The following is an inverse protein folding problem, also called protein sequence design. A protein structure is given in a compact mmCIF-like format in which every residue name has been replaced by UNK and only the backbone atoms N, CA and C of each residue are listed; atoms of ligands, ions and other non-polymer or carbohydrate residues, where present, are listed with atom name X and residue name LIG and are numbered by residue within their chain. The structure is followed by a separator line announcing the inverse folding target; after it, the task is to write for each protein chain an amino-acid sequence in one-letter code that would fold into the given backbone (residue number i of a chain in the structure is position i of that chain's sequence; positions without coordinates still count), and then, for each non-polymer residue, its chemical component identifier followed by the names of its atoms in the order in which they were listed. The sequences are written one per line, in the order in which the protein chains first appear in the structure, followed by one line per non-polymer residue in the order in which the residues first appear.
data_IF_383639024949
#
_entry.id   IF_383639024949
#
_cell.length_a   1.000
_cell.length_b   1.000
_cell.length_c   1.000
_cell.angle_alpha   90.00
_cell.angle_beta   90.00
_cell.angle_gamma   90.00
#
_symmetry.space_group_name_H-M   'P 1'
#
loop_
_entity.id
_entity.type
_entity.pdbx_description
1 polymer ?
#
# COMPACT_ATOMS: atom_id res chain seq x y z
N UNK A 1 11.78 -8.50 -14.40
CA UNK A 1 10.87 -7.75 -14.62
C UNK A 1 11.25 -6.41 -13.84
N UNK A 2 10.40 -5.48 -13.91
CA UNK A 2 10.91 -4.35 -13.32
C UNK A 2 9.50 -3.99 -12.04
N UNK A 3 9.38 -3.44 -10.76
CA UNK A 3 8.70 -3.21 -9.77
C UNK A 3 7.85 -2.24 -10.13
N UNK A 4 7.23 -2.06 -11.11
CA UNK A 4 6.10 -1.19 -11.85
C UNK A 4 4.73 -0.94 -10.48
N UNK A 5 4.53 -0.56 -9.55
CA UNK A 5 3.51 -0.54 -9.20
C UNK A 5 3.01 -1.85 -8.70
N UNK A 6 1.54 -2.12 -9.41
CA UNK A 6 1.05 -3.57 -8.41
C UNK A 6 1.38 -5.08 -9.41
N UNK A 7 1.26 -4.00 -10.79
CA UNK A 7 1.17 -5.11 -11.99
C UNK A 7 2.03 -6.10 -12.26
N UNK A 8 3.49 -6.17 -11.29
CA UNK A 8 4.18 -7.00 -11.89
C UNK A 8 3.71 -8.41 -10.50
N UNK A 9 2.88 -7.87 -9.48
CA UNK A 9 2.60 -9.03 -8.73
C UNK A 9 2.23 -10.29 -9.56
N UNK A 10 1.43 -10.15 -10.13
CA UNK A 10 0.29 -11.28 -10.80
C UNK A 10 1.21 -12.18 -11.78
N UNK A 11 2.23 -11.66 -12.60
CA UNK A 11 2.94 -11.84 -13.10
C UNK A 11 4.12 -12.79 -12.45
N UNK A 12 4.94 -11.97 -11.59
CA UNK A 12 5.59 -13.08 -10.60
C UNK A 12 5.25 -13.95 -10.31
N UNK A 13 3.75 -13.93 -9.43
CA UNK A 13 3.39 -14.92 -8.17
C UNK A 13 3.11 -16.21 -9.46
N UNK A 14 3.00 -15.73 -10.69
CA UNK A 14 2.26 -16.96 -11.91
C UNK A 14 3.63 -17.47 -12.16
N UNK A 15 4.78 -17.46 -12.14
CA UNK A 15 5.86 -17.73 -12.63
C UNK A 15 7.33 -18.34 -11.21
N UNK A 16 6.76 -17.72 -10.04
CA UNK A 16 7.32 -18.12 -9.16
C UNK A 16 6.86 -20.08 -8.63
N UNK A 17 8.66 -20.35 -8.46
CA UNK A 17 8.55 -21.99 -8.69
C UNK A 17 7.95 -22.62 -9.74
N UNK A 18 8.20 -21.97 -11.58
CA UNK A 18 8.08 -22.52 -12.10
C UNK A 18 9.47 -22.18 -12.95
N UNK A 19 10.18 -21.07 -12.78
CA UNK A 19 11.44 -20.70 -13.33
C UNK A 19 12.68 -20.51 -12.68
N UNK A 20 13.31 -20.91 -13.14
CA UNK A 20 14.77 -21.55 -12.16
C UNK A 20 15.26 -19.87 -11.32
N UNK A 21 15.60 -18.84 -12.15
CA UNK A 21 15.96 -17.44 -11.76
C UNK A 21 14.63 -16.49 -11.64
N UNK A 22 14.29 -16.00 -11.08
CA UNK A 22 13.00 -15.26 -11.16
C UNK A 22 13.22 -13.72 -10.65
N UNK A 23 13.66 -12.46 -11.29
CA UNK A 23 14.26 -11.56 -11.01
C UNK A 23 13.44 -10.18 -10.75
N UNK A 24 12.96 -9.52 -9.76
CA UNK A 24 12.21 -8.53 -9.61
C UNK A 24 13.30 -7.22 -9.54
N UNK A 25 13.39 -6.31 -9.95
CA UNK A 25 14.34 -5.10 -10.44
C UNK A 25 13.34 -4.07 -10.04
N UNK A 26 14.23 -3.18 -8.79
CA UNK A 26 13.83 -1.53 -9.08
C UNK A 26 13.40 -0.62 -9.88
N UNK A 27 12.93 -0.51 -10.42
CA UNK A 27 12.56 0.38 -11.84
C UNK A 27 12.97 1.74 -11.81
N UNK A 28 13.30 2.37 -10.34
CA UNK A 28 13.97 3.84 -10.10
C UNK A 28 15.53 3.22 -10.61
N UNK A 29 15.96 2.22 -9.73
CA UNK A 29 17.76 1.85 -10.16
C UNK A 29 17.76 1.48 -11.46
N UNK A 30 16.74 0.63 -12.31
CA UNK A 30 17.16 0.64 -13.85
C UNK A 30 17.09 1.91 -14.67
N UNK A 31 16.20 2.77 -14.27
CA UNK A 31 16.60 3.95 -15.42
C UNK A 31 17.34 4.87 -15.07
N UNK A 32 17.80 5.04 -13.83
CA UNK A 32 19.44 5.58 -13.99
C UNK A 32 20.69 4.58 -14.25
N UNK A 33 20.75 3.85 -14.74
CA UNK A 33 21.67 2.94 -15.35
C UNK A 33 21.70 3.55 -16.99
N UNK A 34 22.66 4.43 -16.71
CA UNK A 34 23.73 4.75 -18.09
C UNK A 34 23.82 3.87 -19.43
N UNK A 35 23.45 4.63 -20.58
CA UNK A 35 24.24 3.70 -21.71
C UNK A 35 22.57 3.14 -22.24
N UNK A 36 21.17 3.64 -21.95
CA UNK A 36 20.13 3.08 -22.40
C UNK A 36 19.89 3.63 -23.96
N UNK A 37 20.33 2.78 -25.05
CA UNK A 37 19.79 3.26 -26.43
C UNK A 37 18.31 3.40 -26.14
N UNK A 38 17.47 4.09 -27.17
CA UNK A 38 15.54 4.76 -27.21
C UNK A 38 15.09 3.71 -27.87
N UNK A 39 15.86 2.91 -28.78
CA UNK A 39 15.28 1.76 -29.91
C UNK A 39 15.03 0.34 -29.47
N UNK A 40 16.22 0.26 -28.10
CA UNK A 40 16.19 -1.10 -27.12
C UNK A 40 14.02 -1.04 -26.47
N UNK A 41 13.87 -1.95 -26.09
CA UNK A 41 12.83 -2.48 -25.59
C UNK A 41 13.55 -2.80 -24.33
N UNK A 42 12.50 -2.62 -23.46
CA UNK A 42 12.55 -2.57 -21.59
C UNK A 42 12.87 -3.91 -21.33
N UNK A 43 12.06 -4.83 -22.44
CA UNK A 43 13.03 -6.16 -21.97
C UNK A 43 14.50 -6.64 -22.05
N UNK A 44 14.71 -6.18 -22.54
CA UNK A 44 16.28 -6.58 -23.43
C UNK A 44 17.09 -5.18 -22.88
N UNK A 45 16.88 -4.11 -22.88
CA UNK A 45 17.31 -3.58 -21.55
C UNK A 45 17.90 -4.24 -20.22
N UNK A 46 16.38 -4.54 -19.38
CA UNK A 46 16.25 -5.50 -18.31
C UNK A 46 17.62 -6.53 -18.48
N UNK A 47 17.60 -6.99 -19.50
CA UNK A 47 18.21 -8.59 -19.51
C UNK A 47 19.64 -7.82 -19.46
N UNK A 48 19.99 -7.04 -20.38
CA UNK A 48 21.65 -7.09 -20.94
C UNK A 48 21.83 -5.87 -19.48
N UNK A 49 21.21 -5.27 -18.83
CA UNK A 49 22.41 -4.23 -17.56
C UNK A 49 22.33 -5.48 -16.57
N UNK A 50 21.29 -6.55 -16.58
CA UNK A 50 21.38 -7.72 -15.49
C UNK A 50 22.34 -8.41 -15.76
N UNK A 51 22.93 -9.01 -16.54
CA UNK A 51 23.88 -9.69 -17.55
C UNK A 51 25.12 -9.06 -17.40
N UNK A 52 25.25 -7.54 -17.09
CA UNK A 52 26.46 -6.99 -16.89
C UNK A 52 26.13 -6.97 -15.17
N UNK A 53 25.20 -7.53 -14.51
CA UNK A 53 25.81 -7.13 -12.96
C UNK A 53 25.11 -5.57 -12.58
N UNK A 54 24.84 -4.70 -13.04
CA UNK A 54 24.18 -3.52 -12.89
C UNK A 54 23.35 -2.82 -11.91
N UNK A 55 22.65 -4.14 -12.21
CA UNK A 55 21.36 -4.09 -11.31
C UNK A 55 21.02 -5.41 -10.28
N UNK A 56 20.50 -5.51 -9.34
CA UNK A 56 20.28 -6.35 -8.13
C UNK A 56 18.85 -6.45 -7.92
N UNK A 57 18.64 -7.48 -7.93
CA UNK A 57 17.47 -8.04 -8.08
C UNK A 57 16.27 -7.85 -6.21
N UNK A 58 15.88 -7.47 -6.11
CA UNK A 58 14.67 -6.63 -5.13
C UNK A 58 14.19 -7.82 -4.23
N UNK A 59 14.31 -7.63 -2.92
CA UNK A 59 13.82 -8.82 -2.25
C UNK A 59 12.08 -8.83 -2.32
N UNK A 60 11.74 -9.93 -2.66
CA UNK A 60 10.40 -10.51 -2.45
C UNK A 60 10.02 -11.54 -1.40
N UNK A 61 9.19 -11.13 -0.13
CA UNK A 61 9.02 -12.41 0.36
C UNK A 61 8.36 -13.57 0.36
N UNK A 62 8.95 -14.69 0.87
CA UNK A 62 7.92 -15.76 0.48
C UNK A 62 6.20 -15.63 0.49
N UNK A 63 5.71 -16.15 0.00
CA UNK A 63 4.09 -16.50 0.19
C UNK A 63 3.81 -15.96 1.02
N UNK A 64 3.91 -16.49 2.49
CA UNK A 64 3.11 -16.57 3.61
C UNK A 64 3.53 -15.30 4.22
N UNK A 65 4.48 -14.62 3.92
CA UNK A 65 4.93 -13.27 4.38
C UNK A 65 4.26 -12.49 3.61
N UNK A 66 3.98 -12.54 2.37
CA UNK A 66 3.40 -11.55 1.59
C UNK A 66 1.77 -11.32 1.91
N UNK A 67 1.12 -12.89 2.12
CA UNK A 67 -0.27 -12.71 2.81
C UNK A 67 -0.64 -11.90 4.03
N UNK A 68 0.19 -12.44 4.78
CA UNK A 68 0.13 -11.64 6.37
C UNK A 68 0.27 -9.90 6.24
N UNK A 69 1.34 -9.52 5.12
CA UNK A 69 1.39 -8.06 4.96
C UNK A 69 0.19 -7.27 4.37
N UNK A 70 -0.40 -8.12 3.45
CA UNK A 70 -1.20 -7.60 3.19
C UNK A 70 -2.62 -7.52 3.88
N UNK A 71 -2.83 -8.37 4.84
CA UNK A 71 -4.42 -8.65 5.87
C UNK A 71 -3.16 -7.31 7.01
N UNK A 72 -2.30 -7.28 7.03
CA UNK A 72 -1.75 -6.40 8.53
C UNK A 72 -1.96 -5.08 7.69
N UNK A 73 -1.18 -4.36 6.59
CA UNK A 73 -1.66 -3.27 5.89
C UNK A 73 -2.87 -2.73 5.86
N UNK A 74 -3.62 -3.87 5.08
CA UNK A 74 -4.91 -3.09 4.85
C UNK A 74 -5.65 -2.96 6.32
N UNK A 75 -6.01 -4.04 7.35
CA UNK A 75 -5.55 -3.27 8.85
C UNK A 75 -5.31 -1.95 9.21
N UNK A 76 -4.10 -1.57 8.79
CA UNK A 76 -3.45 -0.62 9.05
C UNK A 76 -4.18 0.64 8.25
N UNK A 77 -4.47 0.60 7.17
CA UNK A 77 -5.07 1.21 6.34
C UNK A 77 -6.89 1.38 6.82
N UNK A 78 -7.28 0.40 7.01
CA UNK A 78 -9.09 0.54 7.10
C UNK A 78 -8.80 1.47 9.18
N UNK A 79 -8.24 1.32 9.91
CA UNK A 79 -8.12 2.03 11.01
C UNK A 79 -7.49 3.16 10.84
N UNK A 80 -6.62 3.86 10.22
CA UNK A 80 -6.40 5.01 9.82
C UNK A 80 -8.14 5.54 9.60
N UNK A 81 -8.29 5.03 8.06
CA UNK A 81 -9.58 5.43 7.73
C UNK A 81 -10.76 6.10 8.67
N UNK A 82 -10.84 4.86 9.51
CA UNK A 82 -11.90 5.01 10.35
C UNK A 82 -11.20 6.01 11.70
N UNK A 83 -10.05 6.36 11.76
CA UNK A 83 -9.66 7.60 12.60
C UNK A 83 -10.28 9.26 12.03
N UNK A 84 -9.69 9.12 10.90
CA UNK A 84 -9.92 10.14 10.25
C UNK A 84 -11.80 10.45 9.44
N UNK A 85 -12.30 9.44 9.87
CA UNK A 85 -14.25 9.33 9.67
C UNK A 85 -14.47 10.66 11.24
N UNK A 86 -14.25 9.77 11.90
CA UNK A 86 -14.79 9.80 13.59
C UNK A 86 -13.54 11.20 13.81
N UNK A 87 -12.87 11.83 13.03
CA UNK A 87 -12.14 13.21 13.56
C UNK A 87 -13.26 13.93 12.44
N UNK A 88 -13.45 13.76 11.14
CA UNK A 88 -14.51 14.54 10.94
C UNK A 88 -16.14 14.75 11.07
N UNK A 89 -16.32 13.56 11.97
CA UNK A 89 -17.95 13.77 12.84
C UNK A 89 -17.66 14.53 14.14
N UNK A 90 -16.37 14.95 14.62
CA UNK A 90 -16.17 15.35 15.77
C UNK A 90 -16.41 16.63 15.13
N UNK A 91 -15.79 17.13 13.69
CA UNK A 91 -15.60 18.74 13.67
C UNK A 91 -17.21 19.23 13.21
N UNK A 92 -17.76 17.89 12.76
CA UNK A 92 -19.62 18.34 12.25
C UNK A 92 -20.34 18.95 13.50
N UNK A 93 -20.30 17.83 14.24
CA UNK A 93 -20.83 18.00 15.50
C UNK A 93 -20.18 19.28 16.26
N UNK A 94 -19.27 19.65 16.38
CA UNK A 94 -18.50 20.88 17.20
C UNK A 94 -19.53 21.89 16.30
N UNK A 95 -19.14 21.46 15.24
CA UNK A 95 -19.94 23.09 14.28
C UNK A 95 -21.49 23.50 14.44
N UNK A 96 -22.27 22.27 14.73
CA UNK A 96 -23.51 22.40 15.21
C UNK A 96 -23.51 22.55 16.49
N UNK A 97 -22.88 22.97 17.18
CA UNK A 97 -22.54 23.11 18.65
C UNK A 97 -22.52 22.29 19.57
N UNK A 98 -22.50 20.48 19.56
CA UNK A 98 -22.02 19.62 20.17
C UNK A 98 -20.75 18.94 20.41
N UNK A 99 -20.36 19.14 21.87
CA UNK A 99 -18.77 18.99 22.16
C UNK A 99 -18.88 17.71 22.99
N UNK A 100 -19.50 16.60 22.31
CA UNK A 100 -19.00 15.20 22.35
C UNK A 100 -17.09 14.92 23.33
N UNK A 101 -16.06 15.23 23.40
CA UNK A 101 -15.08 15.14 23.87
C UNK A 101 -15.15 15.59 25.10
N UNK A 102 -16.34 16.71 25.34
CA UNK A 102 -16.27 17.82 27.31
C UNK A 102 -17.23 16.00 27.89
N UNK A 103 -17.57 15.49 27.32
CA UNK A 103 -18.73 14.49 28.45
C UNK A 103 -18.04 13.30 28.30
N UNK A 104 -17.64 12.53 27.10
CA UNK A 104 -17.24 11.04 26.83
C UNK A 104 -15.81 11.02 26.10
N UNK A 105 -15.71 10.29 27.01
CA UNK A 105 -14.09 9.69 26.95
C UNK A 105 -13.44 9.21 25.56
N UNK A 106 -14.40 8.94 24.52
CA UNK A 106 -14.38 8.42 22.96
C UNK A 106 -15.43 9.60 22.71
N UNK A 107 -15.47 10.22 21.19
CA UNK A 107 -15.79 10.63 20.04
C UNK A 107 -17.06 9.64 19.49
N UNK A 108 -16.29 8.19 19.69
CA UNK A 108 -17.09 7.30 18.77
C UNK A 108 -17.50 6.10 20.15
N UNK A 109 -18.39 6.08 20.73
CA UNK A 109 -18.39 5.33 21.81
C UNK A 109 -19.96 4.56 21.70
N UNK A 110 -20.51 3.42 22.31
CA UNK A 110 -22.20 3.34 22.34
C UNK A 110 -22.78 4.49 22.64
N UNK A 111 -22.35 5.13 23.90
CA UNK A 111 -23.36 6.20 24.88
C UNK A 111 -22.78 7.26 23.64
N UNK A 112 -22.18 8.05 22.94
CA UNK A 112 -21.91 8.41 21.76
C UNK A 112 -22.56 8.74 20.68
N UNK A 113 -23.14 7.31 20.09
CA UNK A 113 -24.29 7.29 19.00
C UNK A 113 -25.50 7.30 19.61
N UNK A 114 -26.03 6.62 21.34
CA UNK A 114 -26.92 7.37 21.45
C UNK A 114 -27.24 8.40 21.79
N UNK A 115 -26.71 8.84 22.14
CA UNK A 115 -27.02 10.64 22.36
C UNK A 115 -26.69 11.63 20.75
N UNK A 116 -26.53 10.92 19.93
CA UNK A 116 -26.20 11.66 18.92
C UNK A 116 -27.71 11.15 17.73
N UNK A 117 -28.35 10.06 18.36
CA UNK A 117 -29.55 9.48 17.74
C UNK A 117 -30.86 9.86 18.52
N UNK A 118 -30.30 10.42 19.74
CA UNK A 118 -31.85 11.07 20.22
C UNK A 118 -31.54 12.74 19.79
N UNK A 119 -30.25 13.22 19.50
CA UNK A 119 -30.69 14.76 19.22
C UNK A 119 -30.60 14.89 17.51
N UNK A 120 -30.80 13.65 16.70
CA UNK A 120 -31.22 13.96 15.42
C UNK A 120 -32.66 13.10 15.07
N UNK A 121 -33.49 12.76 16.35
CA UNK A 121 -34.97 12.73 15.94
C UNK A 121 -36.05 14.05 16.36
#
# INVERSE_FOLDING_TARGET
MEATGVYWKPVYYALEGLVHELWLCNAQHVKNVPGRKTDLSDAEWLADVAAHGMVRPSLVPPPEIRELRDVTRYRKTQVDARAKEIQRLEKVLQDAGIKLTSVASKVWSSTSREIIEAHCR
#
